data_IF_220400371073
#
_entry.id   IF_220400371073
#
_cell.length_a   1.000
_cell.length_b   1.000
_cell.length_c   1.000
_cell.angle_alpha   90.00
_cell.angle_beta   90.00
_cell.angle_gamma   90.00
#
_symmetry.space_group_name_H-M   'P 1'
#
loop_
_entity.id
_entity.type
_entity.pdbx_description
1 polymer ?
#
# COMPACT_ATOMS: atom_id res chain seq x y z
N UNK A 1 -13.56 13.56 8.75
CA UNK A 1 -12.86 12.71 9.32
C UNK A 1 -12.78 11.02 9.29
N UNK A 2 -11.18 10.69 9.94
CA UNK A 2 -10.99 9.13 9.45
C UNK A 2 -11.41 8.49 10.18
N UNK A 3 -12.07 7.58 10.32
CA UNK A 3 -12.19 6.15 11.07
C UNK A 3 -11.06 5.21 11.68
N UNK A 4 -10.22 4.99 10.98
CA UNK A 4 -9.37 4.81 11.66
C UNK A 4 -7.86 5.09 11.61
N UNK A 5 -6.74 5.54 12.74
CA UNK A 5 -5.97 6.28 12.22
C UNK A 5 -4.58 5.44 12.19
N UNK A 6 -4.11 5.31 11.38
CA UNK A 6 -3.11 4.18 11.04
C UNK A 6 -1.55 5.14 11.29
N UNK A 7 -0.83 4.92 12.61
CA UNK A 7 0.19 6.13 12.61
C UNK A 7 1.53 5.64 11.94
N UNK A 8 1.65 4.43 11.79
CA UNK A 8 2.53 3.87 10.79
C UNK A 8 2.50 2.96 9.81
N UNK A 9 1.93 3.18 8.94
CA UNK A 9 1.39 2.17 7.61
C UNK A 9 2.78 1.42 7.36
N UNK A 10 2.81 -0.07 7.18
CA UNK A 10 3.44 -0.76 6.44
C UNK A 10 3.31 -0.93 5.32
N UNK A 11 5.02 -1.53 4.52
CA UNK A 11 4.86 -1.77 3.11
C UNK A 11 3.74 -2.56 2.62
N UNK A 12 3.43 -2.73 1.22
CA UNK A 12 2.61 -3.50 1.00
C UNK A 12 3.00 -4.94 0.49
N UNK A 13 4.17 -4.80 0.45
CA UNK A 13 5.15 -6.87 0.68
C UNK A 13 4.60 -7.26 1.75
N UNK A 14 4.36 -6.24 2.81
CA UNK A 14 4.32 -7.37 4.11
C UNK A 14 2.69 -8.18 4.25
N UNK A 15 1.54 -7.50 3.30
CA UNK A 15 0.19 -7.70 3.69
C UNK A 15 0.08 -8.55 2.27
N UNK A 16 0.83 -8.08 0.86
CA UNK A 16 0.82 -9.59 -0.09
C UNK A 16 1.26 -10.59 0.16
N UNK A 17 2.76 -10.68 0.66
CA UNK A 17 3.41 -11.86 0.69
C UNK A 17 3.01 -12.93 1.69
N UNK A 18 1.73 -13.16 2.87
CA UNK A 18 1.24 -14.53 2.79
C UNK A 18 0.04 -14.81 1.90
N UNK A 19 -0.43 -14.31 0.85
CA UNK A 19 -1.74 -14.04 0.54
C UNK A 19 -0.65 -15.09 -1.29
N UNK A 20 -1.00 -16.05 -0.99
CA UNK A 20 -1.07 -17.06 -2.34
C UNK A 20 -1.34 -16.40 -3.86
N UNK A 21 -2.47 -15.75 -3.74
CA UNK A 21 -2.55 -15.42 -4.76
C UNK A 21 -1.74 -14.26 -5.56
N UNK A 22 -0.89 -13.61 -4.51
CA UNK A 22 0.05 -12.80 -5.11
C UNK A 22 1.50 -13.14 -5.28
N UNK A 23 2.02 -14.65 -5.13
CA UNK A 23 2.77 -15.12 -5.10
C UNK A 23 3.60 -14.83 -6.19
N UNK A 24 3.04 -14.32 -7.55
CA UNK A 24 3.48 -14.29 -8.76
C UNK A 24 4.39 -13.14 -9.05
N UNK A 25 3.50 -11.97 -8.15
CA UNK A 25 4.08 -10.42 -8.28
C UNK A 25 5.61 -10.74 -7.61
N UNK A 26 5.73 -11.70 -6.64
CA UNK A 26 7.16 -11.82 -6.02
C UNK A 26 8.36 -12.09 -6.85
N UNK A 27 8.19 -12.27 -8.28
CA UNK A 27 9.33 -13.12 -8.97
C UNK A 27 10.05 -11.82 -9.54
N UNK A 28 11.19 -11.89 -9.87
CA UNK A 28 11.96 -10.81 -10.02
C UNK A 28 11.45 -10.03 -10.99
N UNK A 29 11.04 -9.73 -12.16
CA UNK A 29 10.60 -9.66 -13.28
C UNK A 29 9.17 -9.03 -13.03
N UNK A 30 8.65 -9.40 -11.75
CA UNK A 30 7.40 -8.46 -11.68
C UNK A 30 7.81 -7.34 -10.17
N UNK A 31 8.91 -7.66 -9.89
CA UNK A 31 9.36 -6.32 -8.83
C UNK A 31 8.73 -4.66 -9.21
N UNK A 32 8.99 -4.27 -10.38
CA UNK A 32 8.59 -2.86 -10.42
C UNK A 32 6.73 -3.04 -10.56
N UNK A 33 6.02 -3.94 -10.35
CA UNK A 33 4.27 -4.40 -9.84
C UNK A 33 3.97 -3.54 -8.61
N UNK A 34 5.35 -4.32 -7.84
CA UNK A 34 5.26 -4.02 -6.02
C UNK A 34 5.09 -2.73 -6.08
N UNK A 35 6.45 -1.74 -6.61
CA UNK A 35 6.51 -0.70 -6.49
C UNK A 35 5.75 0.12 -6.95
N UNK A 36 4.66 0.15 -8.24
CA UNK A 36 3.62 0.62 -8.15
C UNK A 36 2.58 0.54 -7.31
N UNK A 37 1.97 -0.50 -7.03
CA UNK A 37 1.24 -0.88 -6.22
C UNK A 37 1.49 -0.20 -4.73
N UNK A 38 2.61 -0.18 -4.13
CA UNK A 38 3.13 0.95 -3.11
C UNK A 38 2.64 2.24 -3.48
N UNK A 39 3.46 2.99 -4.62
CA UNK A 39 2.97 4.29 -5.26
C UNK A 39 1.85 4.57 -4.62
N UNK A 40 0.67 4.04 -5.61
CA UNK A 40 -0.81 4.00 -5.57
C UNK A 40 -1.27 4.08 -4.05
N UNK A 41 -0.81 3.12 -3.29
CA UNK A 41 -1.62 2.84 -1.83
C UNK A 41 -0.90 4.37 -1.38
N UNK A 42 -0.05 4.55 -1.39
CA UNK A 42 0.68 6.19 -0.33
C UNK A 42 -0.17 7.27 -1.20
N UNK A 43 -0.16 7.26 -2.22
CA UNK A 43 -1.12 8.46 -2.90
C UNK A 43 -2.34 8.02 -2.83
N UNK A 44 -3.21 7.21 -2.60
CA UNK A 44 -4.55 7.22 -2.15
C UNK A 44 -4.58 7.54 -0.74
N UNK A 45 -4.03 6.97 -0.01
CA UNK A 45 -3.71 7.45 1.53
C UNK A 45 -3.26 8.73 1.86
N UNK A 46 -2.58 9.56 1.17
CA UNK A 46 -2.72 10.98 1.01
C UNK A 46 -3.53 11.65 0.78
N UNK A 47 -4.37 11.38 -0.38
CA UNK A 47 -5.42 11.86 -0.64
C UNK A 47 -6.61 12.01 0.00
N UNK A 48 -6.85 10.33 0.70
CA UNK A 48 -7.81 10.25 1.94
C UNK A 48 -7.75 11.32 3.14
N UNK A 49 -6.13 11.28 3.71
CA UNK A 49 -6.10 12.32 4.58
C UNK A 49 -6.73 13.28 4.73
N UNK A 50 -6.12 14.16 3.72
CA UNK A 50 -6.14 15.42 3.46
C UNK A 50 -7.78 15.46 2.96
N UNK A 51 -8.47 14.68 2.69
CA UNK A 51 -9.94 14.92 2.39
C UNK A 51 -10.55 14.72 3.63
N UNK A 52 -10.03 14.11 4.78
CA UNK A 52 -10.26 14.02 6.66
C UNK A 52 -10.17 15.13 6.85
N UNK A 53 -8.90 16.14 6.50
CA UNK A 53 -8.06 17.11 7.15
C UNK A 53 -7.46 16.83 8.46
N UNK A 54 -6.63 15.16 7.76
CA UNK A 54 -5.55 14.52 9.03
C UNK A 54 -4.25 14.27 8.34
N UNK A 55 -4.00 15.66 7.82
CA UNK A 55 -2.80 15.75 6.84
C UNK A 55 -1.51 16.00 8.23
#
# INVERSE_FOLDING_TARGET
>A
KLNIKVPKPKPVEEFLKPQGRFRHLFKPENRQVIDDIQRWVDENWKRITKLCGEE
#
